data_IF_440767575651
#
_entry.id   IF_440767575651
#
_cell.length_a   1.000
_cell.length_b   1.000
_cell.length_c   1.000
_cell.angle_alpha   90.00
_cell.angle_beta   90.00
_cell.angle_gamma   90.00
#
_symmetry.space_group_name_H-M   'P 1'
#
loop_
_entity.id
_entity.type
_entity.pdbx_description
1 polymer ?
#
# COMPACT_ATOMS: atom_id res chain seq x y z
N UNK A 1 -1.80 9.91 -31.21
CA UNK A 1 -2.65 8.84 -30.27
C UNK A 1 -1.79 8.27 -29.77
N UNK A 2 -1.18 8.80 -28.84
CA UNK A 2 -0.36 8.26 -27.50
C UNK A 2 0.47 9.36 -26.90
N UNK A 3 -0.30 9.99 -25.90
CA UNK A 3 0.05 11.40 -25.27
C UNK A 3 0.65 10.10 -23.65
N UNK A 4 1.90 9.90 -23.41
CA UNK A 4 2.53 9.28 -22.31
C UNK A 4 2.69 9.95 -20.68
N UNK A 5 1.75 9.56 -20.11
CA UNK A 5 1.73 10.38 -18.78
C UNK A 5 2.87 10.41 -18.35
N UNK A 6 3.86 11.45 -18.05
CA UNK A 6 4.89 11.70 -16.68
C UNK A 6 4.20 12.11 -15.67
N UNK A 7 3.90 11.18 -14.93
CA UNK A 7 3.90 10.90 -13.45
C UNK A 7 5.66 10.77 -12.49
N UNK A 8 5.99 12.01 -12.29
CA UNK A 8 7.37 12.28 -11.67
C UNK A 8 7.29 13.54 -11.44
N UNK A 9 7.05 14.14 -10.74
CA UNK A 9 7.04 15.59 -9.84
C UNK A 9 7.16 15.50 -8.35
N UNK A 10 8.04 14.57 -7.65
CA UNK A 10 7.78 14.84 -6.28
C UNK A 10 8.51 16.56 -5.98
N UNK A 11 8.49 17.40 -5.40
CA UNK A 11 8.41 18.51 -4.38
C UNK A 11 9.88 19.11 -4.37
N UNK A 12 10.19 20.38 -5.07
CA UNK A 12 11.13 21.26 -5.08
C UNK A 12 10.61 22.28 -4.73
N UNK A 13 11.52 23.01 -3.87
CA UNK A 13 11.07 24.13 -3.01
C UNK A 13 11.02 25.68 -3.72
N UNK A 14 9.77 26.76 -2.86
CA UNK A 14 9.69 28.08 -2.80
C UNK A 14 10.83 28.90 -2.95
N UNK A 15 10.05 30.56 -3.68
CA UNK A 15 10.67 31.24 -3.24
C UNK A 15 9.50 32.64 -4.01
N UNK A 16 9.11 33.13 -3.00
CA UNK A 16 8.59 34.65 -3.52
C UNK A 16 6.84 35.35 -3.69
N UNK A 17 6.86 36.17 -1.95
CA UNK A 17 6.19 37.11 -1.94
C UNK A 17 4.57 36.70 -1.74
N UNK A 18 3.80 37.43 -0.99
CA UNK A 18 2.94 38.14 -0.43
C UNK A 18 1.39 37.29 -0.06
N UNK A 19 1.20 36.90 0.74
CA UNK A 19 -0.89 36.20 1.15
C UNK A 19 -0.73 35.38 2.16
N UNK A 20 -0.84 35.92 3.44
CA UNK A 20 -1.00 34.97 4.65
C UNK A 20 -2.41 34.56 4.17
N UNK A 21 -2.53 32.83 3.77
CA UNK A 21 -3.55 32.26 4.07
C UNK A 21 -3.51 31.29 5.05
N UNK A 22 -4.20 31.52 6.07
CA UNK A 22 -4.73 30.71 6.86
C UNK A 22 -5.32 29.26 6.74
N UNK A 23 -4.25 28.41 5.97
CA UNK A 23 -4.64 27.47 5.82
C UNK A 23 -6.03 26.63 6.84
N UNK A 24 -7.19 26.81 6.23
CA UNK A 24 -8.31 25.85 7.18
C UNK A 24 -8.45 24.67 6.60
N UNK A 25 -7.64 23.86 6.25
CA UNK A 25 -8.12 22.58 6.06
C UNK A 25 -7.44 21.62 6.68
N UNK A 26 -8.14 20.34 7.10
CA UNK A 26 -7.85 19.27 7.82
C UNK A 26 -7.46 18.04 6.73
N UNK A 27 -6.58 17.02 7.78
CA UNK A 27 -6.45 15.81 7.38
C UNK A 27 -6.69 14.84 8.10
N UNK A 28 -7.54 14.16 6.95
CA UNK A 28 -7.85 12.65 7.69
C UNK A 28 -7.13 11.25 7.06
N UNK A 29 -6.46 10.33 8.10
CA UNK A 29 -5.66 9.43 7.58
C UNK A 29 -6.86 8.01 7.46
N UNK A 30 -6.72 6.90 6.63
CA UNK A 30 -7.52 6.18 6.44
C UNK A 30 -6.72 4.86 6.05
N UNK A 31 -6.80 3.98 6.74
CA UNK A 31 -6.61 2.12 7.07
C UNK A 31 -7.15 1.69 5.32
N UNK A 32 -6.21 0.68 5.03
CA UNK A 32 -6.77 -0.67 3.95
C UNK A 32 -6.70 0.40 2.58
N UNK A 33 -6.31 1.60 2.44
CA UNK A 33 -6.17 2.09 0.91
C UNK A 33 -5.03 1.98 0.48
N UNK A 34 -5.31 1.38 -0.59
CA UNK A 34 -3.96 0.24 -1.14
C UNK A 34 -3.67 0.68 -2.62
N UNK A 35 -4.61 0.86 -3.28
CA UNK A 35 -5.13 1.57 -4.32
C UNK A 35 -5.76 2.43 -5.08
N UNK A 36 -5.51 2.86 -6.33
CA UNK A 36 -6.29 4.16 -7.28
C UNK A 36 -7.83 3.95 -6.88
N UNK A 37 -7.94 2.43 -6.94
CA UNK A 37 -10.01 2.35 -6.70
C UNK A 37 -10.14 2.75 -5.65
N UNK A 38 -9.21 2.61 -4.17
CA UNK A 38 -9.43 2.93 -3.03
C UNK A 38 -9.68 4.18 -3.04
N UNK A 39 -9.11 5.25 -3.35
CA UNK A 39 -9.10 6.51 -3.92
C UNK A 39 -10.42 6.82 -4.32
N UNK A 40 -10.73 6.48 -5.42
CA UNK A 40 -12.19 6.40 -5.63
C UNK A 40 -13.49 6.65 -5.15
N UNK A 41 -13.31 4.98 -3.94
CA UNK A 41 -14.71 4.78 -2.86
C UNK A 41 -14.68 5.52 -2.25
N UNK A 42 -13.39 5.87 -1.17
CA UNK A 42 -12.95 6.99 -0.58
C UNK A 42 -13.89 8.15 -1.05
N UNK A 43 -13.33 8.96 -1.88
CA UNK A 43 -13.64 10.19 -2.50
C UNK A 43 -15.27 10.13 -2.73
N UNK A 44 -16.06 9.19 -3.47
CA UNK A 44 -17.33 8.90 -3.56
C UNK A 44 -17.89 9.19 -2.25
N UNK A 45 -17.64 8.36 -1.33
CA UNK A 45 -18.16 8.54 0.55
C UNK A 45 -18.19 9.88 0.75
N UNK A 46 -16.71 10.28 0.71
CA UNK A 46 -16.71 11.61 1.11
C UNK A 46 -17.80 12.43 0.20
N UNK A 47 -17.72 12.67 -0.67
CA UNK A 47 -19.03 13.44 -1.38
C UNK A 47 -20.44 13.22 -1.52
N UNK A 48 -20.84 12.18 -1.11
CA UNK A 48 -22.31 11.67 -0.82
C UNK A 48 -22.49 11.96 0.85
N UNK A 49 -21.69 11.77 1.56
CA UNK A 49 -21.35 12.94 2.84
C UNK A 49 -21.95 14.80 2.61
N UNK A 50 -21.66 14.99 1.68
CA UNK A 50 -21.26 16.47 1.56
C UNK A 50 -19.94 16.93 1.90
N UNK A 51 -18.85 16.26 2.02
CA UNK A 51 -17.48 16.66 2.24
C UNK A 51 -16.55 17.15 1.25
N UNK A 52 -15.95 17.71 1.16
CA UNK A 52 -15.38 18.13 0.18
C UNK A 52 -13.79 17.92 0.14
N UNK A 53 -13.44 16.99 -0.31
CA UNK A 53 -12.10 16.51 -0.37
C UNK A 53 -11.62 16.92 -1.55
N UNK A 54 -10.33 17.95 -1.04
CA UNK A 54 -9.09 18.86 -2.30
C UNK A 54 -7.91 17.91 -2.53
N UNK A 55 -7.86 16.92 -2.00
CA UNK A 55 -6.60 15.85 -2.33
C UNK A 55 -6.42 14.98 -1.54
N UNK A 56 -6.46 13.56 -2.23
CA UNK A 56 -6.81 12.32 -2.12
C UNK A 56 -5.58 11.22 -2.01
N UNK A 57 -4.54 11.10 -1.45
CA UNK A 57 -3.93 10.36 -1.78
C UNK A 57 -4.00 8.62 -0.99
N UNK A 58 -2.68 8.07 -1.40
CA UNK A 58 -2.97 6.61 -0.30
C UNK A 58 -2.91 6.79 1.06
N UNK A 59 -3.60 6.51 1.56
CA UNK A 59 -3.78 6.57 3.36
C UNK A 59 -4.20 8.18 3.85
N UNK A 60 -4.40 8.67 3.10
CA UNK A 60 -4.32 10.49 3.35
C UNK A 60 -5.28 11.07 2.77
N UNK A 61 -6.18 11.78 3.30
CA UNK A 61 -7.06 13.00 2.73
C UNK A 61 -7.20 14.35 2.92
N UNK A 62 -6.87 15.23 2.40
CA UNK A 62 -7.31 16.58 2.97
C UNK A 62 -8.42 17.32 2.26
N UNK A 63 -9.00 17.83 3.24
CA UNK A 63 -10.45 18.23 3.12
C UNK A 63 -10.44 19.89 3.37
N UNK A 64 -11.66 19.97 2.55
CA UNK A 64 -12.08 21.92 2.24
C UNK A 64 -12.16 22.24 3.92
N UNK A 65 -12.93 21.05 4.92
CA UNK A 65 -13.07 21.31 6.36
C UNK A 65 -12.67 21.55 7.09
N UNK A 66 -12.70 22.56 8.10
CA UNK A 66 -11.74 22.51 8.92
C UNK A 66 -11.85 21.37 10.54
N UNK A 67 -13.23 21.63 10.40
CA UNK A 67 -13.99 20.04 11.63
C UNK A 67 -14.58 19.56 11.38
N UNK A 68 -15.15 18.25 11.97
CA UNK A 68 -16.40 17.63 11.85
C UNK A 68 -17.11 17.36 13.16
N UNK A 69 -18.45 17.84 12.64
CA UNK A 69 -19.14 17.28 13.89
C UNK A 69 -19.18 15.61 15.00
N UNK A 70 -18.91 15.34 15.58
CA UNK A 70 -19.35 13.71 16.03
C UNK A 70 -20.21 12.98 15.40
N UNK A 71 -21.50 13.82 15.12
CA UNK A 71 -22.50 13.03 13.81
C UNK A 71 -21.35 12.60 12.52
N UNK A 72 -21.23 13.72 12.00
CA UNK A 72 -20.44 13.27 10.86
C UNK A 72 -19.14 12.82 10.81
N UNK A 73 -18.62 12.62 12.17
CA UNK A 73 -17.40 11.57 12.54
C UNK A 73 -17.86 10.46 12.18
N UNK A 74 -19.11 10.05 12.71
CA UNK A 74 -19.63 8.39 12.86
C UNK A 74 -20.32 8.12 11.47
N UNK A 75 -21.32 9.19 10.63
CA UNK A 75 -21.44 9.17 9.70
C UNK A 75 -20.29 8.42 8.70
N UNK A 76 -18.97 9.19 8.53
CA UNK A 76 -17.76 9.00 7.65
C UNK A 76 -17.30 7.77 8.41
N UNK A 77 -16.92 7.26 9.74
CA UNK A 77 -16.25 5.86 9.90
C UNK A 77 -17.22 5.25 9.95
N UNK A 78 -18.77 4.93 10.06
CA UNK A 78 -19.65 3.70 9.49
C UNK A 78 -19.62 4.15 7.55
N UNK A 79 -19.24 4.80 6.99
CA UNK A 79 -19.44 4.53 5.47
C UNK A 79 -17.80 4.17 5.24
N UNK A 80 -16.84 4.19 5.81
CA UNK A 80 -15.46 4.15 5.57
C UNK A 80 -15.39 2.16 5.63
N UNK A 81 -16.04 2.20 7.19
CA UNK A 81 -16.27 0.83 7.24
C UNK A 81 -16.86 -0.58 6.67
N UNK A 82 -18.37 0.26 6.07
CA UNK A 82 -19.16 -0.42 5.15
C UNK A 82 -18.00 -0.69 3.85
N UNK A 83 -16.70 -0.38 3.67
CA UNK A 83 -16.15 -0.43 2.32
C UNK A 83 -14.33 -0.94 2.69
N UNK A 84 -14.81 -1.64 3.92
CA UNK A 84 -13.32 -2.16 4.30
C UNK A 84 -11.97 -1.48 4.73
N UNK A 85 -12.48 0.34 4.74
CA UNK A 85 -11.24 1.47 5.53
C UNK A 85 -12.09 1.73 7.18
N UNK A 86 -10.97 2.06 7.93
CA UNK A 86 -10.71 2.89 8.86
C UNK A 86 -9.71 4.02 9.04
N UNK A 87 -10.79 5.19 9.70
CA UNK A 87 -9.92 6.57 10.17
C UNK A 87 -9.15 5.97 11.40
N UNK A 88 -7.65 6.37 10.92
CA UNK A 88 -6.81 6.36 11.94
C UNK A 88 -6.28 7.78 12.14
N UNK A 89 -6.38 7.82 13.90
CA UNK A 89 -5.58 8.74 15.18
C UNK A 89 -4.57 8.75 15.23
N UNK A 90 -4.33 7.75 15.73
CA UNK A 90 -2.72 7.65 16.12
C UNK A 90 -1.98 7.43 15.27
N UNK A 91 -1.15 8.54 15.72
CA UNK A 91 0.31 8.69 14.64
C UNK A 91 0.98 7.70 14.61
N UNK A 92 1.66 6.42 15.85
CA UNK A 92 2.12 5.30 15.19
C UNK A 92 1.04 4.37 13.98
N UNK A 93 -0.01 3.97 13.92
CA UNK A 93 -0.53 3.23 13.83
C UNK A 93 -0.69 4.20 11.77
N UNK A 94 -0.61 5.54 11.50
CA UNK A 94 -0.04 6.13 10.67
C UNK A 94 1.36 5.35 9.79
N UNK A 95 1.71 5.73 10.74
CA UNK A 95 3.06 5.35 10.21
C UNK A 95 3.54 4.39 9.59
N UNK A 96 3.04 3.47 9.99
CA UNK A 96 2.95 1.75 9.75
C UNK A 96 1.91 1.32 8.65
N UNK A 97 0.72 2.19 8.69
CA UNK A 97 -0.14 2.45 7.47
C UNK A 97 0.47 2.57 5.77
N UNK A 98 1.74 3.84 6.32
CA UNK A 98 2.20 4.36 5.23
C UNK A 98 3.31 3.27 4.40
N UNK A 99 4.25 2.43 5.78
CA UNK A 99 4.97 1.82 5.02
C UNK A 99 4.53 0.32 4.58
N UNK A 100 3.30 -0.05 4.79
CA UNK A 100 2.62 -0.85 4.25
C UNK A 100 2.18 -0.41 3.00
N UNK A 101 1.70 0.66 2.46
CA UNK A 101 1.16 1.30 1.37
C UNK A 101 2.19 1.36 0.46
N UNK A 102 3.50 1.96 0.90
CA UNK A 102 4.62 1.53 0.41
C UNK A 102 5.10 0.49 -0.31
N UNK A 103 5.09 -0.76 0.81
CA UNK A 103 5.04 -1.63 -0.07
C UNK A 103 4.97 -2.43 -0.78
N UNK A 104 3.16 -2.50 -0.58
CA UNK A 104 1.95 -2.83 -1.80
C UNK A 104 2.77 -1.96 -3.27
N UNK A 105 2.68 -0.65 -3.03
CA UNK A 105 3.14 0.00 -4.12
C UNK A 105 4.24 -0.66 -4.98
N UNK A 106 5.32 -0.81 -4.19
CA UNK A 106 6.49 -1.31 -4.79
C UNK A 106 6.81 -2.22 -5.64
N UNK A 107 5.76 -3.80 -4.73
CA UNK A 107 5.62 -4.73 -5.40
C UNK A 107 4.54 -5.33 -6.49
N UNK A 108 3.39 -4.41 -5.96
CA UNK A 108 1.84 -4.99 -7.00
C UNK A 108 2.08 -4.35 -7.76
N UNK A 109 2.25 -2.32 -7.74
CA UNK A 109 1.80 -1.61 -8.87
C UNK A 109 3.38 -0.99 -9.62
N UNK A 110 4.63 -1.61 -9.30
CA UNK A 110 5.74 -1.41 -9.88
C UNK A 110 6.28 -2.37 -11.00
N UNK A 111 6.67 -1.86 -12.46
CA UNK A 111 6.89 -3.03 -13.33
C UNK A 111 7.90 -4.01 -12.71
N UNK A 112 8.65 -3.94 -11.86
CA UNK A 112 10.00 -4.64 -11.93
C UNK A 112 10.44 -4.10 -10.83
N UNK A 113 10.81 -4.94 -9.36
CA UNK A 113 11.70 -4.61 -8.18
C UNK A 113 13.11 -4.61 -8.89
N UNK A 114 13.91 -4.26 -9.09
CA UNK A 114 15.36 -4.27 -9.27
C UNK A 114 15.85 -5.49 -7.89
N UNK A 115 16.71 -6.16 -8.28
CA UNK A 115 17.23 -7.33 -7.42
C UNK A 115 18.09 -6.64 -6.31
N UNK A 116 19.01 -5.17 -6.63
CA UNK A 116 19.09 -4.15 -6.41
C UNK A 116 18.62 -3.16 -5.19
N UNK A 117 17.48 -3.69 -5.35
CA UNK A 117 16.06 -2.71 -4.77
C UNK A 117 16.64 -2.52 -3.02
N UNK A 118 16.69 -1.64 -2.39
CA UNK A 118 16.88 -1.80 -0.75
C UNK A 118 15.74 -0.71 -0.41
N UNK A 119 15.14 -2.04 0.44
CA UNK A 119 13.55 -1.78 1.19
C UNK A 119 14.03 -0.88 2.53
N UNK A 120 15.37 -0.56 3.21
CA UNK A 120 15.88 -0.12 4.26
C UNK A 120 15.50 1.37 3.78
N UNK A 121 16.28 1.34 2.40
CA UNK A 121 16.90 3.00 2.11
C UNK A 121 15.44 3.68 1.85
N UNK A 122 14.44 3.04 0.92
CA UNK A 122 13.24 3.27 0.65
C UNK A 122 12.11 3.32 1.40
N UNK A 123 11.78 2.75 2.58
CA UNK A 123 10.89 2.71 3.70
C UNK A 123 11.75 3.77 4.49
N UNK A 124 13.09 4.10 4.11
CA UNK A 124 13.47 5.13 5.47
C UNK A 124 13.02 6.61 4.95
N UNK A 125 13.79 6.49 3.31
CA UNK A 125 13.50 7.80 2.85
C UNK A 125 11.91 8.13 2.44
N UNK A 126 10.69 7.03 2.24
CA UNK A 126 9.27 7.39 1.77
C UNK A 126 8.94 7.88 3.66
N UNK A 127 9.01 7.79 4.70
CA UNK A 127 8.53 7.51 5.58
C UNK A 127 9.41 9.09 6.72
N UNK A 128 10.30 9.20 6.34
CA UNK A 128 10.91 10.49 6.64
C UNK A 128 11.71 9.62 8.37
N UNK A 129 12.05 8.22 8.64
CA UNK A 129 12.18 7.71 9.46
C UNK A 129 13.16 6.32 9.31
N UNK A 130 14.41 6.70 10.41
CA UNK A 130 15.34 5.46 10.51
C UNK A 130 14.26 4.16 10.41
N UNK A 131 15.10 3.49 9.76
CA UNK A 131 14.44 2.21 9.38
C UNK A 131 14.76 1.16 10.50
N UNK A 132 15.43 1.25 11.26
CA UNK A 132 15.81 0.22 12.50
C UNK A 132 14.58 1.09 13.55
N UNK A 133 14.11 2.30 13.64
CA UNK A 133 13.09 2.42 13.75
C UNK A 133 11.73 1.94 13.36
N UNK A 134 11.13 1.65 12.40
CA UNK A 134 10.08 1.21 11.42
C UNK A 134 9.95 0.11 11.61
N UNK A 135 11.61 -1.18 11.41
CA UNK A 135 11.36 -2.21 11.42
C UNK A 135 10.65 -2.88 12.87
N UNK A 136 11.20 -1.64 14.20
CA UNK A 136 10.75 -2.36 15.64
C UNK A 136 8.99 -1.97 15.75
N UNK A 137 8.96 -0.37 15.22
CA UNK A 137 7.79 -0.05 15.18
C UNK A 137 6.75 -1.28 14.93
N UNK A 138 6.80 -1.68 13.33
CA UNK A 138 6.10 -2.26 12.67
C UNK A 138 5.79 -3.67 13.35
N UNK A 139 6.79 -4.35 13.57
CA UNK A 139 7.11 -5.87 14.71
C UNK A 139 6.13 -5.45 15.57
N UNK A 140 6.36 -4.66 16.66
CA UNK A 140 5.33 -4.13 17.75
C UNK A 140 3.93 -3.97 17.29
N UNK A 141 3.50 -3.68 16.22
CA UNK A 141 2.29 -3.69 15.95
C UNK A 141 1.55 -4.20 15.30
N UNK A 142 2.63 -5.10 14.22
CA UNK A 142 1.30 -6.58 13.01
C UNK A 142 2.20 -7.60 13.81
N UNK A 143 3.10 -7.92 15.14
CA UNK A 143 3.16 -9.16 15.48
C UNK A 143 3.95 -9.83 14.72
N UNK A 144 4.62 -9.58 13.04
CA UNK A 144 5.43 -9.84 12.59
C UNK A 144 6.63 -8.98 11.66
N UNK A 145 7.75 -9.29 11.75
CA UNK A 145 8.73 -8.31 11.04
C UNK A 145 8.25 -7.61 9.74
N UNK A 146 8.85 -6.73 9.83
CA UNK A 146 8.74 -5.88 8.52
C UNK A 146 9.48 -6.20 7.08
N UNK A 147 10.23 -7.57 7.75
CA UNK A 147 11.22 -8.71 6.71
C UNK A 147 9.91 -9.54 6.03
N UNK A 148 9.47 -10.15 7.41
CA UNK A 148 8.19 -11.61 6.69
C UNK A 148 7.31 -10.73 5.80
N UNK A 149 6.60 -9.57 6.42
CA UNK A 149 5.25 -8.92 5.76
C UNK A 149 6.04 -8.09 4.33
N UNK A 150 7.13 -7.96 3.77
CA UNK A 150 7.58 -7.95 2.57
C UNK A 150 7.30 -9.31 2.12
N UNK A 151 8.20 -9.89 2.40
CA UNK A 151 7.99 -11.49 2.04
C UNK A 151 6.60 -12.15 1.34
N UNK A 152 5.92 -11.52 2.40
CA UNK A 152 4.60 -12.15 2.51
C UNK A 152 3.45 -11.82 1.22
N UNK A 153 3.69 -10.17 1.16
CA UNK A 153 3.44 -9.33 0.01
C UNK A 153 4.01 -9.95 -1.61
N UNK A 154 5.17 -10.47 -1.08
CA UNK A 154 5.84 -11.03 -2.64
C UNK A 154 5.18 -12.34 -2.97
N UNK A 155 4.83 -12.70 -2.01
CA UNK A 155 4.72 -13.98 -2.18
C UNK A 155 2.61 -14.31 -2.70
N UNK A 156 1.98 -13.10 -2.27
CA UNK A 156 0.85 -13.41 -3.07
C UNK A 156 0.78 -12.86 -4.67
N UNK A 157 2.00 -11.61 -4.47
CA UNK A 157 2.50 -11.02 -5.89
C UNK A 157 2.48 -12.49 -6.58
N UNK A 158 3.16 -13.33 -6.42
CA UNK A 158 3.52 -14.42 -7.29
C UNK A 158 2.53 -15.74 -7.50
N UNK A 159 1.27 -15.62 -6.68
CA UNK A 159 0.51 -16.34 -6.68
C UNK A 159 -0.85 -15.91 -7.86
N UNK A 160 -0.94 -14.35 -7.78
CA UNK A 160 -1.24 -13.44 -8.47
C UNK A 160 -0.48 -13.58 -10.26
N UNK A 161 0.68 -13.76 -10.12
CA UNK A 161 1.27 -13.68 -11.28
C UNK A 161 1.05 -15.28 -12.18
N UNK A 162 1.39 -15.89 -11.38
CA UNK A 162 0.94 -17.62 -11.89
C UNK A 162 -0.53 -17.68 -12.15
N UNK A 163 -1.33 -17.23 -11.73
CA UNK A 163 -2.66 -17.37 -11.71
C UNK A 163 -2.84 -16.45 -13.67
N UNK A 164 -2.74 -15.25 -14.11
CA UNK A 164 -3.06 -14.89 -15.17
C UNK A 164 -1.92 -16.15 -16.00
N UNK A 165 -0.93 -17.11 -15.96
CA UNK A 165 -0.40 -17.56 -16.45
C UNK A 165 1.19 -16.92 -17.56
N UNK A 166 0.61 -15.61 -17.54
CA UNK A 166 1.96 -15.12 -18.81
C UNK A 166 3.27 -15.21 -18.86
N UNK A 167 3.61 -15.29 -17.51
CA UNK A 167 4.90 -15.40 -17.09
C UNK A 167 5.41 -16.71 -16.43
N UNK A 168 7.32 -16.98 -17.19
CA UNK A 168 7.79 -17.88 -16.72
C UNK A 168 7.83 -17.88 -15.29
N UNK A 169 8.62 -18.60 -14.28
CA UNK A 169 8.82 -18.61 -12.88
C UNK A 169 9.97 -17.96 -13.02
N UNK A 170 11.07 -18.41 -13.87
CA UNK A 170 12.33 -16.99 -14.03
C UNK A 170 11.74 -15.75 -14.28
N UNK A 171 11.07 -15.38 -14.99
CA UNK A 171 10.44 -13.92 -15.10
C UNK A 171 10.09 -13.32 -13.75
N UNK A 172 8.81 -14.16 -13.08
CA UNK A 172 8.63 -13.82 -11.66
C UNK A 172 9.12 -13.52 -10.89
N UNK A 173 10.45 -14.58 -10.73
CA UNK A 173 11.50 -14.47 -9.72
C UNK A 173 12.85 -13.00 -10.28
N UNK A 174 12.71 -12.91 -11.37
CA UNK A 174 13.36 -11.23 -11.37
C UNK A 174 12.61 -10.57 -11.31
N UNK A 175 11.62 -10.19 -12.12
CA UNK A 175 10.56 -9.38 -11.94
C UNK A 175 10.44 -8.57 -10.07
N UNK A 176 10.36 -9.81 -9.17
CA UNK A 176 10.62 -9.57 -8.11
C UNK A 176 11.79 -9.55 -7.39
N UNK A 177 12.49 -9.60 -8.04
CA UNK A 177 14.16 -9.37 -7.18
C UNK A 177 14.56 -10.30 -6.47
N UNK A 178 14.40 -11.32 -7.37
CA UNK A 178 14.60 -12.71 -6.10
C UNK A 178 16.41 -13.42 -7.09
N UNK A 179 17.34 -13.60 -6.25
CA UNK A 179 18.27 -13.72 -6.95
C UNK A 179 18.30 -15.23 -7.23
N UNK A 180 17.57 -16.19 -7.76
CA UNK A 180 17.09 -17.36 -8.38
C UNK A 180 15.67 -17.71 -8.17
N UNK A 181 15.56 -18.43 -9.17
CA UNK A 181 14.23 -19.65 -9.14
C UNK A 181 14.09 -20.51 -8.33
N UNK A 182 15.20 -21.09 -7.75
CA UNK A 182 15.19 -21.77 -6.30
C UNK A 182 14.77 -21.10 -5.29
N UNK A 183 15.47 -19.59 -4.81
CA UNK A 183 15.43 -18.83 -3.57
C UNK A 183 13.33 -18.55 -3.67
N UNK A 184 12.84 -18.22 -4.90
CA UNK A 184 11.81 -18.36 -4.82
C UNK A 184 10.57 -19.24 -4.55
N UNK A 185 11.50 -20.40 -4.99
CA UNK A 185 10.86 -21.53 -4.89
C UNK A 185 10.47 -22.02 -3.27
N UNK A 186 11.84 -22.09 -3.00
CA UNK A 186 12.05 -21.99 -1.22
C UNK A 186 11.08 -21.53 -0.16
N UNK A 187 11.15 -20.16 -0.81
CA UNK A 187 10.28 -19.06 0.30
C UNK A 187 8.55 -19.40 -0.12
N UNK A 188 8.20 -19.73 -1.27
CA UNK A 188 7.14 -19.82 -1.92
C UNK A 188 6.61 -20.90 -1.14
N UNK A 189 7.02 -22.26 -1.04
CA UNK A 189 6.63 -23.47 -0.44
C UNK A 189 6.63 -23.12 0.66
N UNK A 190 7.35 -22.42 1.40
CA UNK A 190 7.85 -22.30 2.67
C UNK A 190 6.16 -21.72 3.79
N UNK A 191 5.78 -20.58 2.39
CA UNK A 191 4.80 -19.83 3.16
C UNK A 191 3.38 -20.20 2.61
N UNK A 192 3.47 -21.09 1.50
CA UNK A 192 1.78 -21.80 1.03
C UNK A 192 1.75 -23.21 1.55
N UNK A 193 2.60 -24.25 1.82
CA UNK A 193 3.03 -25.28 1.81
C UNK A 193 3.19 -26.17 0.54
N UNK A 194 2.75 -25.32 -1.03
CA UNK A 194 3.03 -26.33 -1.99
C UNK A 194 4.43 -24.92 -3.15
N UNK A 195 4.91 -26.00 -3.74
CA UNK A 195 5.67 -25.09 -4.98
C UNK A 195 4.86 -24.17 -5.92
N UNK A 196 5.69 -23.22 -6.69
CA UNK A 196 4.52 -22.88 -7.48
C UNK A 196 3.93 -23.32 -8.62
N UNK A 197 5.08 -24.52 -9.06
CA UNK A 197 4.99 -25.25 -10.01
C UNK A 197 3.57 -26.40 -9.74
N UNK A 198 3.03 -26.89 -8.42
CA UNK A 198 2.28 -27.47 -7.30
C UNK A 198 0.63 -26.64 -7.59
N UNK A 199 0.73 -25.68 -7.25
CA UNK A 199 -0.02 -24.86 -7.35
C UNK A 199 -0.46 -24.60 -8.45
N UNK A 200 0.38 -23.98 -9.56
CA UNK A 200 0.02 -23.59 -11.28
C UNK A 200 -0.73 -25.02 -11.44
N UNK A 201 -0.82 -26.55 -11.12
CA UNK A 201 -1.17 -27.58 -11.57
C UNK A 201 -2.59 -27.87 -10.65
N UNK A 202 -2.44 -27.15 -9.07
CA UNK A 202 -3.71 -27.30 -8.27
C UNK A 202 -4.61 -26.53 -8.96
N UNK A 203 -4.53 -26.07 -10.00
CA UNK A 203 -5.71 -24.84 -10.53
C UNK A 203 -7.41 -25.15 -10.53
N UNK A 204 -7.46 -26.54 -10.61
CA UNK A 204 -8.66 -27.46 -10.00
C UNK A 204 -9.19 -27.27 -8.29
N UNK A 205 -8.43 -26.89 -7.59
CA UNK A 205 -8.79 -26.55 -6.28
C UNK A 205 -8.97 -25.26 -5.73
N UNK A 206 -9.60 -24.25 -5.32
CA UNK A 206 -9.86 -23.44 -4.73
C UNK A 206 -8.87 -23.22 -3.65
N UNK A 207 -7.58 -22.35 -3.93
CA UNK A 207 -7.03 -21.33 -2.62
C UNK A 207 -7.99 -19.67 -2.76
N UNK A 208 -8.27 -18.98 -1.94
CA UNK A 208 -9.28 -17.83 -1.94
C UNK A 208 -7.59 -16.73 -1.82
N UNK A 209 -7.90 -15.92 -2.72
CA UNK A 209 -6.71 -15.05 -2.88
C UNK A 209 -6.84 -14.09 -1.20
N UNK A 210 -5.96 -13.49 -0.72
CA UNK A 210 -5.91 -12.82 0.62
C UNK A 210 -6.23 -11.30 -0.06
N UNK A 211 -6.99 -10.45 0.27
CA UNK A 211 -7.01 -8.77 0.01
C UNK A 211 -5.43 -8.72 0.46
N UNK A 212 -4.86 -7.29 0.26
CA UNK A 212 -3.20 -7.07 -0.16
C UNK A 212 -3.47 -6.39 1.11
N UNK A 213 -3.98 -5.69 1.92
CA UNK A 213 -4.32 -5.14 3.34
C UNK A 213 -4.71 -6.05 4.27
N UNK A 214 -5.11 -7.45 4.29
CA UNK A 214 -5.43 -8.57 4.89
C UNK A 214 -3.96 -9.49 5.06
N UNK A 215 -2.72 -9.04 4.49
CA UNK A 215 -1.60 -9.72 5.07
C UNK A 215 -1.01 -9.64 6.25
N UNK A 216 -1.07 -10.01 7.40
CA UNK A 216 -0.59 -10.12 8.79
C UNK A 216 0.30 -11.30 8.59
#
# INVERSE_FOLDING_TARGET
MRELFRAGYWFRMRNGSSGFSIFTHMTIHVKNMVCNRCITVVEQELKSLGLHPEKIALGEVELKETSLSEDQQKQLDAALIKNGFERIDDRKARIIEHVKNTIIQKIHHTDRVSRKFNWSKVLADEAHYEYNYLSNLFSSMEGITLEQYIIRQKIERVKELLFYDELTLSEIADKLGYSSVAHLSAQFKKLTGLTPSELKKSRAIEHPRKPLDAVS
#
